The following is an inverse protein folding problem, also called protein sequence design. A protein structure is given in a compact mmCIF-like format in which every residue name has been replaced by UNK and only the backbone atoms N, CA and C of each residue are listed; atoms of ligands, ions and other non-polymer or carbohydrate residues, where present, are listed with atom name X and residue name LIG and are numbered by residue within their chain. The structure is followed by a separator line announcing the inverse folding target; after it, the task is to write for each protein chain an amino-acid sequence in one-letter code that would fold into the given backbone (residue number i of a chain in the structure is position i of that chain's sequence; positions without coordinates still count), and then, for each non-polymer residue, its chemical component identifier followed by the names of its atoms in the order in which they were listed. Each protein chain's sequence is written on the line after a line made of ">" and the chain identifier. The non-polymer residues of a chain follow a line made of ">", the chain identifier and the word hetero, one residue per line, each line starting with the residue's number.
data_IF_665829586636
#
_entry.id   IF_665829586636
#
_cell.length_a   1.000
_cell.length_b   1.000
_cell.length_c   1.000
_cell.angle_alpha   90.00
_cell.angle_beta   90.00
_cell.angle_gamma   90.00
#
_symmetry.space_group_name_H-M   'P 1'
#
loop_
_entity.id
_entity.type
_entity.pdbx_description
1 polymer ?
#
# COMPACT_ATOMS: atom_id res chain seq x y z
N UNK A 1 -65.01 39.15 30.11
CA UNK A 1 -63.73 39.51 30.47
C UNK A 1 -62.07 38.53 29.76
N UNK A 2 -61.49 39.82 29.39
CA UNK A 2 -60.73 38.65 28.51
C UNK A 2 -59.09 38.07 29.51
N UNK A 3 -59.16 36.69 29.15
CA UNK A 3 -58.31 35.96 29.86
C UNK A 3 -57.49 35.13 28.53
N UNK A 4 -56.43 35.56 27.70
CA UNK A 4 -55.93 34.88 26.66
C UNK A 4 -55.00 33.86 27.58
N UNK A 5 -54.94 32.60 27.47
CA UNK A 5 -53.81 31.91 27.51
C UNK A 5 -53.23 31.18 26.64
N UNK A 6 -51.65 32.26 27.14
CA UNK A 6 -50.75 32.23 26.28
C UNK A 6 -50.69 30.39 26.29
N UNK A 7 -50.55 29.83 25.18
CA UNK A 7 -49.73 28.41 24.48
C UNK A 7 -48.25 28.19 24.47
N UNK A 8 -47.73 28.39 25.67
CA UNK A 8 -46.50 28.46 25.80
C UNK A 8 -46.26 26.64 25.38
N UNK A 9 -45.51 26.48 23.89
CA UNK A 9 -44.94 25.35 23.50
C UNK A 9 -44.16 24.92 24.45
N UNK A 10 -43.73 23.43 24.41
CA UNK A 10 -42.95 23.27 25.28
C UNK A 10 -41.66 23.12 24.31
N UNK A 11 -40.41 23.54 24.81
CA UNK A 11 -39.52 23.97 23.90
C UNK A 11 -38.83 22.24 23.47
N UNK A 12 -39.06 21.27 22.06
CA UNK A 12 -38.50 20.00 21.69
C UNK A 12 -37.40 20.65 21.56
N UNK A 13 -36.59 21.55 21.59
CA UNK A 13 -35.25 21.90 20.15
C UNK A 13 -34.01 22.06 21.34
N UNK A 14 -33.75 21.63 22.56
CA UNK A 14 -32.48 22.02 23.26
C UNK A 14 -32.34 20.64 23.43
N UNK A 15 -32.76 19.30 23.83
CA UNK A 15 -32.24 17.79 24.20
C UNK A 15 -31.72 16.96 22.64
N UNK A 16 -32.14 17.49 21.41
CA UNK A 16 -31.85 17.06 20.04
C UNK A 16 -30.91 17.15 19.48
N UNK A 17 -30.61 18.76 19.98
CA UNK A 17 -29.65 19.58 19.15
C UNK A 17 -28.11 18.70 20.42
N UNK A 18 -28.21 18.79 21.36
CA UNK A 18 -27.37 18.26 22.27
C UNK A 18 -27.14 16.94 22.36
N UNK A 19 -28.16 15.87 21.98
CA UNK A 19 -27.82 14.49 21.89
C UNK A 19 -26.78 14.64 20.57
N UNK A 20 -27.53 15.31 19.53
CA UNK A 20 -26.80 15.18 18.13
C UNK A 20 -25.54 15.93 18.08
N UNK A 21 -25.48 16.66 19.31
CA UNK A 21 -23.84 16.91 19.00
C UNK A 21 -22.80 16.31 20.04
N UNK A 22 -23.80 15.33 20.80
CA UNK A 22 -22.70 14.60 21.49
C UNK A 22 -22.54 12.76 20.58
N UNK A 23 -23.17 12.58 19.61
CA UNK A 23 -23.06 11.97 18.63
C UNK A 23 -22.14 12.40 17.41
N UNK A 24 -22.23 13.42 17.15
CA UNK A 24 -21.53 14.02 16.49
C UNK A 24 -19.75 14.17 16.83
N UNK A 25 -19.80 14.63 18.39
CA UNK A 25 -18.83 14.71 19.14
C UNK A 25 -18.35 13.22 19.01
N UNK A 26 -18.76 12.08 19.24
CA UNK A 26 -18.25 10.41 19.02
C UNK A 26 -18.12 10.62 18.04
N UNK A 27 -18.47 10.65 16.74
CA UNK A 27 -18.51 10.34 15.32
C UNK A 27 -17.38 10.78 15.08
N UNK A 28 -16.76 12.32 15.94
CA UNK A 28 -15.46 12.48 15.78
C UNK A 28 -14.06 12.42 16.10
N UNK A 29 -14.73 11.64 17.28
CA UNK A 29 -13.53 11.05 18.62
C UNK A 29 -13.42 9.25 18.09
N UNK A 30 -14.06 8.44 17.13
CA UNK A 30 -13.47 7.47 16.39
C UNK A 30 -12.58 7.78 15.67
N UNK A 31 -11.44 6.95 16.11
CA UNK A 31 -10.54 7.26 15.36
C UNK A 31 -10.52 6.96 14.32
N UNK A 32 -10.73 7.32 12.71
CA UNK A 32 -10.57 6.75 11.76
C UNK A 32 -9.90 5.66 11.54
N UNK A 33 -10.05 4.83 11.48
CA UNK A 33 -8.64 3.43 11.41
C UNK A 33 -8.22 3.99 10.30
N UNK A 34 -6.70 3.98 10.09
CA UNK A 34 -5.88 4.43 8.79
C UNK A 34 -6.82 2.96 7.86
N UNK A 35 -7.49 3.90 7.02
CA UNK A 35 -7.81 3.56 5.90
C UNK A 35 -6.85 2.42 5.28
N UNK A 36 -6.09 1.37 5.29
CA UNK A 36 -5.23 1.13 4.40
C UNK A 36 -5.46 1.42 2.86
N UNK A 37 -4.82 2.33 2.83
CA UNK A 37 -5.20 3.45 1.30
C UNK A 37 -6.17 4.20 1.60
N UNK A 38 -5.58 5.77 1.88
CA UNK A 38 -5.56 7.19 1.54
C UNK A 38 -4.29 7.30 1.74
N UNK A 39 -3.10 7.47 1.07
CA UNK A 39 -1.76 8.05 1.36
C UNK A 39 -2.29 9.35 0.81
N UNK A 40 -2.24 10.69 1.08
CA UNK A 40 -2.28 12.19 0.58
C UNK A 40 -1.67 12.02 -0.39
N UNK A 41 -2.04 12.15 -1.55
CA UNK A 41 -1.29 12.17 -3.16
C UNK A 41 -0.97 13.85 -3.21
N UNK A 42 -0.09 14.59 -1.85
CA UNK A 42 0.55 15.86 -1.72
C UNK A 42 1.83 15.45 -3.47
N UNK A 43 1.21 15.66 -4.07
CA UNK A 43 1.89 16.18 -5.37
C UNK A 43 3.34 16.48 -4.62
N UNK A 44 4.56 15.65 -5.32
CA UNK A 44 5.49 16.02 -6.42
C UNK A 44 4.96 16.01 -7.36
N UNK A 45 4.22 16.75 -8.00
CA UNK A 45 4.83 17.33 -8.89
C UNK A 45 6.50 16.56 -9.45
N UNK A 46 6.67 15.07 -10.05
CA UNK A 46 7.35 14.93 -10.60
C UNK A 46 7.24 15.71 -11.78
N UNK A 47 8.12 17.48 -11.70
CA UNK A 47 8.69 17.45 -13.02
C UNK A 47 9.19 16.28 -13.58
N UNK A 48 8.44 15.59 -14.69
CA UNK A 48 9.42 14.95 -15.36
C UNK A 48 10.53 15.71 -15.83
N UNK A 49 11.10 16.04 -15.25
CA UNK A 49 12.84 16.64 -16.02
C UNK A 49 12.76 15.77 -17.13
N UNK A 50 12.35 15.67 -18.18
CA UNK A 50 12.49 15.61 -19.56
C UNK A 50 14.41 15.36 -19.22
N UNK A 51 14.74 14.81 -18.85
CA UNK A 51 15.84 14.45 -18.68
C UNK A 51 16.59 14.08 -20.03
N UNK A 52 17.47 14.65 -20.81
CA UNK A 52 17.60 14.85 -21.96
C UNK A 52 17.90 13.00 -22.49
N UNK A 53 17.29 12.82 -22.99
CA UNK A 53 16.75 11.36 -23.21
C UNK A 53 18.09 10.91 -24.13
N UNK A 54 18.83 9.86 -23.65
CA UNK A 54 20.12 9.98 -23.98
C UNK A 54 20.09 8.46 -25.23
N UNK A 55 20.40 8.75 -26.58
CA UNK A 55 20.55 7.75 -27.56
C UNK A 55 21.53 6.47 -27.26
N UNK A 56 21.33 5.61 -26.92
CA UNK A 56 21.93 4.26 -26.94
C UNK A 56 23.29 4.34 -27.95
N UNK A 57 22.70 5.00 -29.02
CA UNK A 57 23.73 4.79 -30.09
C UNK A 57 25.15 5.49 -30.26
N UNK A 58 24.88 6.61 -28.98
CA UNK A 58 26.05 7.74 -28.88
C UNK A 58 27.08 6.88 -27.21
N UNK A 59 26.58 5.86 -26.85
CA UNK A 59 27.09 6.02 -25.55
C UNK A 59 27.33 4.53 -24.97
N UNK A 60 26.38 3.87 -25.37
CA UNK A 60 26.67 2.17 -25.78
C UNK A 60 27.36 1.40 -26.98
N UNK A 61 28.16 0.84 -26.67
CA UNK A 61 29.54 -0.18 -27.69
C UNK A 61 28.04 -1.26 -27.67
N UNK A 62 28.05 -1.55 -29.50
CA UNK A 62 27.01 -2.76 -29.92
C UNK A 62 28.40 -3.69 -30.13
N UNK A 63 28.05 -4.88 -30.00
CA UNK A 63 28.57 -6.12 -30.32
C UNK A 63 27.98 -6.87 -31.19
N UNK A 64 28.21 -7.58 -32.34
CA UNK A 64 27.50 -8.47 -33.11
C UNK A 64 27.69 -9.81 -32.60
N UNK A 65 26.78 -10.47 -32.18
CA UNK A 65 26.89 -12.22 -31.93
C UNK A 65 27.04 -12.91 -33.10
N UNK A 66 27.75 -13.65 -33.46
CA UNK A 66 27.94 -14.55 -34.53
C UNK A 66 26.33 -15.21 -34.78
N UNK A 67 25.27 -15.46 -34.03
CA UNK A 67 23.98 -15.73 -34.34
C UNK A 67 23.08 -14.47 -34.95
N UNK A 68 23.83 -13.55 -35.31
CA UNK A 68 22.89 -12.63 -35.55
C UNK A 68 22.55 -11.86 -34.76
N UNK A 69 22.58 -11.76 -33.31
CA UNK A 69 22.25 -10.95 -32.27
C UNK A 69 22.81 -9.38 -32.11
N UNK A 70 22.65 -8.62 -31.16
CA UNK A 70 23.83 -7.56 -30.87
C UNK A 70 23.31 -7.90 -28.96
N UNK A 71 24.79 -7.54 -28.79
CA UNK A 71 25.20 -7.48 -27.37
C UNK A 71 25.46 -5.79 -27.03
N UNK A 72 24.31 -5.36 -26.04
CA UNK A 72 24.70 -3.68 -26.01
C UNK A 72 25.64 -3.58 -24.46
N UNK A 73 26.74 -2.82 -24.42
CA UNK A 73 27.57 -2.84 -23.50
C UNK A 73 26.98 -1.11 -23.29
N UNK A 74 26.65 -0.92 -22.09
CA UNK A 74 26.41 0.64 -21.30
C UNK A 74 26.96 0.51 -20.17
N UNK A 75 27.69 -0.18 -19.28
CA UNK A 75 28.48 0.21 -18.47
C UNK A 75 29.29 1.35 -17.99
N UNK A 76 28.71 1.62 -16.49
CA UNK A 76 29.78 2.83 -16.27
C UNK A 76 29.48 4.15 -17.13
N UNK A 77 28.66 4.25 -17.75
CA UNK A 77 28.00 5.78 -18.57
C UNK A 77 27.49 6.90 -17.57
N UNK A 78 27.54 6.21 -16.43
CA UNK A 78 26.68 7.57 -15.63
C UNK A 78 25.47 7.50 -15.63
N UNK A 79 24.47 6.81 -16.56
CA UNK A 79 23.24 6.83 -17.11
C UNK A 79 22.64 6.89 -15.62
N UNK A 80 21.32 7.78 -15.88
CA UNK A 80 20.22 8.40 -14.75
C UNK A 80 18.75 7.85 -15.17
N UNK A 81 18.88 6.92 -16.96
CA UNK A 81 17.65 6.63 -17.52
C UNK A 81 18.14 5.62 -18.25
N UNK A 82 16.91 4.50 -18.42
CA UNK A 82 17.42 3.68 -19.67
C UNK A 82 17.69 4.20 -20.87
N UNK A 83 19.08 4.12 -21.60
CA UNK A 83 18.91 5.02 -22.88
C UNK A 83 18.20 4.78 -24.41
N UNK A 84 17.38 5.49 -25.29
CA UNK A 84 16.72 4.80 -25.89
C UNK A 84 17.30 4.64 -27.34
N UNK A 85 16.72 3.93 -28.22
CA UNK A 85 17.11 3.41 -29.55
C UNK A 85 17.67 1.72 -29.62
N UNK A 86 17.54 1.82 -28.00
CA UNK A 86 18.25 0.11 -28.55
C UNK A 86 17.74 -0.87 -29.79
N UNK A 87 18.72 -1.38 -30.30
CA UNK A 87 17.79 -2.40 -31.17
C UNK A 87 17.32 -3.23 -30.85
N UNK A 88 16.08 -3.77 -31.92
CA UNK A 88 15.28 -4.74 -31.39
C UNK A 88 16.05 -6.49 -31.06
N UNK A 89 16.55 -6.63 -32.10
CA UNK A 89 18.24 -7.80 -31.75
C UNK A 89 18.74 -8.11 -30.52
N UNK A 90 18.95 -6.82 -30.08
CA UNK A 90 19.84 -7.12 -28.32
C UNK A 90 19.02 -8.27 -27.69
N UNK A 91 20.09 -9.05 -27.81
CA UNK A 91 20.22 -10.39 -27.12
C UNK A 91 20.77 -10.10 -25.33
N UNK A 92 21.43 -9.19 -25.19
CA UNK A 92 21.86 -8.87 -23.76
C UNK A 92 21.97 -7.95 -24.23
N UNK A 93 22.25 -6.78 -23.07
CA UNK A 93 22.26 -5.34 -22.53
C UNK A 93 22.68 -5.26 -21.10
N UNK A 94 23.97 -4.80 -21.19
CA UNK A 94 24.57 -4.71 -20.04
C UNK A 94 24.39 -2.89 -19.65
N UNK A 95 23.71 -2.66 -18.33
CA UNK A 95 23.59 -1.33 -17.84
C UNK A 95 24.32 -1.37 -16.60
N UNK A 96 24.99 -2.38 -16.11
CA UNK A 96 25.52 -2.29 -14.60
C UNK A 96 26.39 -0.87 -14.31
N UNK A 97 26.50 -0.69 -13.02
CA UNK A 97 27.34 0.76 -12.61
C UNK A 97 27.11 1.64 -13.07
N UNK A 98 25.77 2.21 -13.47
CA UNK A 98 25.49 3.50 -13.70
C UNK A 98 24.53 4.26 -12.74
N UNK A 99 23.44 5.17 -12.74
CA UNK A 99 23.40 6.11 -11.46
C UNK A 99 21.39 5.92 -11.98
N UNK A 100 20.93 4.59 -12.32
CA UNK A 100 19.84 4.54 -12.24
C UNK A 100 19.13 4.48 -11.41
N UNK A 101 17.56 5.03 -11.14
CA UNK A 101 17.40 5.26 -10.02
C UNK A 101 16.22 4.76 -9.89
N UNK A 102 15.02 5.05 -10.84
CA UNK A 102 13.56 4.06 -10.92
C UNK A 102 13.78 3.55 -12.55
N UNK A 103 12.96 2.56 -12.88
CA UNK A 103 12.85 1.79 -13.27
C UNK A 103 10.86 2.12 -14.46
N UNK A 104 10.89 2.72 -15.65
CA UNK A 104 9.97 3.66 -16.12
C UNK A 104 8.95 2.03 -16.59
N UNK A 105 7.47 1.87 -16.46
CA UNK A 105 6.73 1.33 -17.18
C UNK A 105 7.24 0.98 -18.75
N UNK A 106 7.55 -0.08 -19.76
CA UNK A 106 7.45 0.06 -20.74
C UNK A 106 9.31 0.14 -20.63
N UNK A 107 10.07 0.31 -20.25
CA UNK A 107 11.63 0.28 -21.01
C UNK A 107 12.50 -0.67 -21.37
N UNK A 108 11.89 -1.61 -21.41
CA UNK A 108 12.39 -2.54 -22.64
C UNK A 108 11.57 -3.39 -23.51
N UNK A 109 10.41 -2.82 -23.58
CA UNK A 109 8.97 -3.56 -24.00
C UNK A 109 9.16 -3.86 -25.82
N UNK A 110 10.34 -3.10 -26.61
CA UNK A 110 10.42 -3.37 -27.51
C UNK A 110 11.86 -4.07 -27.62
N UNK A 111 12.34 -4.68 -26.43
CA UNK A 111 13.56 -5.63 -26.73
C UNK A 111 13.19 -7.51 -26.67
N UNK A 112 11.94 -7.39 -26.98
CA UNK A 112 11.76 -9.20 -27.40
C UNK A 112 12.70 -10.09 -27.53
N UNK A 113 13.85 -9.84 -27.84
CA UNK A 113 14.60 -10.99 -28.38
C UNK A 113 15.67 -10.94 -27.12
N UNK A 114 15.78 -9.81 -26.00
CA UNK A 114 16.41 -10.01 -24.30
C UNK A 114 16.72 -11.00 -23.74
N UNK A 115 17.83 -11.76 -23.29
CA UNK A 115 17.55 -13.02 -23.04
C UNK A 115 18.58 -12.46 -21.88
N UNK A 116 19.44 -11.52 -21.45
CA UNK A 116 20.21 -11.08 -20.30
C UNK A 116 20.14 -9.83 -20.32
N UNK A 117 19.74 -9.25 -19.06
CA UNK A 117 19.29 -8.13 -18.27
C UNK A 117 19.86 -7.79 -17.35
N UNK A 118 21.30 -7.42 -17.26
CA UNK A 118 22.37 -6.71 -16.15
C UNK A 118 22.28 -5.14 -15.95
N UNK A 119 21.36 -4.82 -14.58
CA UNK A 119 21.30 -3.33 -13.97
C UNK A 119 21.79 -3.86 -12.56
N UNK A 120 23.10 -4.58 -12.16
CA UNK A 120 23.26 -4.16 -11.14
C UNK A 120 24.02 -3.30 -10.77
N UNK A 121 24.55 -2.91 -9.81
CA UNK A 121 25.76 -1.79 -9.33
C UNK A 121 24.67 -0.61 -9.23
N UNK A 122 23.47 -0.17 -9.74
CA UNK A 122 22.75 0.74 -9.75
C UNK A 122 22.60 1.53 -8.38
N UNK A 123 21.86 2.19 -8.15
CA UNK A 123 20.96 2.91 -7.49
C UNK A 123 18.97 2.57 -7.32
N UNK A 124 18.63 1.68 -8.02
CA UNK A 124 17.06 1.48 -8.07
C UNK A 124 16.39 1.45 -7.25
N UNK A 125 15.68 2.23 -6.70
CA UNK A 125 14.58 1.69 -5.31
C UNK A 125 13.55 1.81 -5.77
N UNK A 126 12.88 1.81 -6.81
CA UNK A 126 11.38 1.45 -7.63
C UNK A 126 11.56 0.80 -8.68
N UNK A 127 10.83 0.02 -9.11
CA UNK A 127 10.42 -0.87 -10.29
C UNK A 127 8.81 -0.31 -10.08
N UNK A 128 8.53 0.60 -11.70
CA UNK A 128 7.25 0.88 -12.05
C UNK A 128 6.39 -0.36 -12.49
N UNK A 129 5.38 -0.53 -12.27
CA UNK A 129 4.45 -1.52 -12.84
C UNK A 129 4.82 -2.23 -14.02
N UNK A 130 4.62 -3.26 -14.78
CA UNK A 130 5.37 -3.85 -15.99
C UNK A 130 6.15 -2.82 -16.76
N UNK A 131 7.37 -2.74 -15.83
CA UNK A 131 8.35 -2.04 -16.31
C UNK A 131 9.49 -2.89 -17.67
N UNK A 132 9.02 -4.60 -16.87
CA UNK A 132 9.45 -5.58 -17.79
C UNK A 132 8.95 -5.90 -18.76
N UNK A 133 7.31 -5.44 -19.13
CA UNK A 133 6.43 -5.64 -20.30
C UNK A 133 7.21 -6.40 -21.03
N UNK A 134 6.60 -7.67 -21.68
CA UNK A 134 7.26 -7.92 -23.30
C UNK A 134 8.43 -8.70 -22.90
N UNK A 135 9.05 -8.95 -21.91
CA UNK A 135 10.70 -9.84 -21.58
C UNK A 135 10.20 -11.11 -21.15
N UNK A 136 8.93 -11.50 -20.54
CA UNK A 136 8.37 -13.07 -19.92
C UNK A 136 8.83 -14.18 -20.86
N UNK A 137 8.90 -14.59 -21.93
CA UNK A 137 9.00 -15.21 -23.07
C UNK A 137 10.40 -14.67 -23.53
N UNK A 138 11.69 -14.11 -22.71
CA UNK A 138 12.68 -13.76 -23.80
C UNK A 138 13.64 -14.13 -23.00
N UNK A 139 13.42 -13.08 -21.84
CA UNK A 139 14.48 -13.13 -20.48
C UNK A 139 14.89 -14.63 -19.95
N UNK A 140 15.89 -14.69 -19.57
CA UNK A 140 16.63 -15.82 -19.08
C UNK A 140 17.23 -15.70 -17.45
N UNK A 141 17.86 -14.52 -17.64
CA UNK A 141 18.58 -13.64 -16.70
C UNK A 141 18.34 -12.26 -16.64
N UNK A 142 17.76 -11.92 -15.16
CA UNK A 142 18.07 -10.52 -14.96
C UNK A 142 18.99 -10.58 -13.31
N UNK A 143 19.92 -9.40 -13.69
CA UNK A 143 20.56 -9.32 -12.34
C UNK A 143 20.25 -7.72 -11.74
N UNK A 144 19.43 -7.47 -10.83
CA UNK A 144 18.91 -6.29 -9.76
C UNK A 144 20.05 -6.17 -8.94
N UNK A 145 21.13 -6.63 -8.58
CA UNK A 145 21.92 -7.45 -7.42
C UNK A 145 22.40 -5.64 -7.08
N UNK A 146 22.90 -5.14 -5.71
CA UNK A 146 23.58 -4.08 -5.48
C UNK A 146 22.73 -3.03 -5.68
N UNK A 147 21.57 -3.32 -5.60
CA UNK A 147 20.66 -1.50 -5.84
C UNK A 147 19.84 -1.39 -4.55
N UNK A 148 18.85 -0.35 -4.72
CA UNK A 148 18.34 -0.12 -3.13
C UNK A 148 16.82 -0.45 -3.21
N UNK A 149 16.87 -1.71 -3.69
CA UNK A 149 14.95 -2.03 -3.85
C UNK A 149 14.57 -2.41 -2.31
N UNK A 150 13.57 -1.99 -1.60
CA UNK A 150 13.50 -2.73 0.01
C UNK A 150 12.11 -3.36 -0.70
N UNK A 151 11.59 -3.58 -1.54
CA UNK A 151 10.24 -4.91 -1.72
C UNK A 151 9.73 -5.39 -2.77
N UNK A 152 9.66 -6.77 -2.77
CA UNK A 152 9.52 -7.02 -4.38
C UNK A 152 7.77 -6.80 -4.32
N UNK A 153 7.85 -6.52 -5.85
CA UNK A 153 6.39 -5.87 -6.31
C UNK A 153 6.28 -7.27 -7.45
N UNK A 154 5.18 -7.65 -7.31
CA UNK A 154 4.42 -9.31 -8.06
C UNK A 154 4.25 -7.95 -9.44
N UNK A 155 3.97 -6.51 -9.45
CA UNK A 155 3.17 -6.04 -10.41
C UNK A 155 4.45 -5.52 -11.50
N UNK A 156 5.95 -5.93 -11.02
CA UNK A 156 6.80 -5.43 -11.55
C UNK A 156 7.30 -6.55 -12.54
N UNK A 157 7.54 -7.48 -11.23
CA UNK A 157 8.73 -8.35 -11.88
C UNK A 157 7.58 -10.36 -12.01
N UNK A 158 6.12 -10.11 -11.85
CA UNK A 158 5.38 -11.35 -11.33
C UNK A 158 5.57 -12.37 -12.66
N UNK A 159 5.41 -11.70 -13.94
CA UNK A 159 5.86 -12.32 -14.78
C UNK A 159 7.14 -12.68 -15.78
N UNK A 160 7.73 -12.53 -15.59
CA UNK A 160 9.35 -13.22 -15.77
C UNK A 160 9.86 -14.38 -15.68
N UNK A 161 9.23 -15.43 -15.87
CA UNK A 161 9.77 -16.82 -14.91
C UNK A 161 11.37 -17.01 -15.30
N UNK A 162 12.13 -15.86 -15.42
CA UNK A 162 13.60 -15.91 -15.29
C UNK A 162 14.40 -15.65 -14.28
N UNK A 163 15.45 -16.61 -14.28
CA UNK A 163 16.14 -16.50 -12.84
C UNK A 163 16.79 -14.96 -12.64
N UNK A 164 16.52 -14.37 -11.61
CA UNK A 164 16.37 -13.23 -11.21
C UNK A 164 17.50 -13.62 -9.80
N UNK A 165 18.65 -12.41 -10.13
CA UNK A 165 19.57 -12.20 -8.40
C UNK A 165 19.21 -10.61 -8.39
N UNK A 166 18.74 -11.20 -7.17
CA UNK A 166 18.38 -10.01 -6.02
C UNK A 166 19.18 -9.81 -4.88
N UNK A 167 19.99 -10.39 -4.89
CA UNK A 167 21.06 -9.70 -3.66
C UNK A 167 21.69 -8.19 -3.40
N UNK A 168 21.94 -8.59 -2.11
CA UNK A 168 22.78 -6.90 -1.95
C UNK A 168 21.48 -6.15 -2.37
N UNK A 169 20.33 -5.76 -2.13
CA UNK A 169 19.50 -5.30 -1.64
C UNK A 169 18.66 -4.33 -0.23
N UNK A 170 18.36 -3.51 0.49
CA UNK A 170 18.13 -3.38 1.51
C UNK A 170 16.63 -4.09 1.62
N UNK A 171 15.89 -5.47 1.32
CA UNK A 171 14.87 -5.63 1.44
C UNK A 171 14.19 -5.44 3.28
N UNK A 172 13.27 -4.85 3.09
CA UNK A 172 12.05 -5.18 4.15
C UNK A 172 11.09 -6.20 3.83
N UNK A 173 11.22 -6.61 5.09
CA UNK A 173 10.40 -8.32 5.45
C UNK A 173 9.32 -7.91 6.06
N UNK A 174 8.20 -7.22 5.49
CA UNK A 174 6.79 -6.87 6.27
C UNK A 174 6.27 -8.00 6.15
N UNK A 175 4.39 -7.77 6.20
CA UNK A 175 3.29 -8.90 5.88
C UNK A 175 2.97 -8.30 4.64
N UNK A 176 3.41 -7.14 3.67
CA UNK A 176 3.32 -7.41 2.13
C UNK A 176 3.68 -8.11 1.48
N UNK A 177 5.56 -8.65 2.15
CA UNK A 177 6.25 -8.96 1.31
C UNK A 177 6.12 -10.46 1.23
N UNK A 178 6.01 -11.01 2.66
CA UNK A 178 5.42 -12.46 2.57
C UNK A 178 4.00 -12.73 1.34
N UNK A 179 3.02 -11.76 1.36
CA UNK A 179 1.95 -11.75 0.52
C UNK A 179 2.13 -11.89 -0.98
N UNK A 180 3.54 -11.43 -1.31
CA UNK A 180 3.80 -10.88 -2.60
C UNK A 180 4.67 -12.02 -3.45
N UNK A 181 5.22 -13.08 -2.31
CA UNK A 181 6.40 -13.97 -2.82
C UNK A 181 5.25 -15.14 -3.75
N UNK A 182 3.89 -15.69 -3.16
CA UNK A 182 3.60 -16.46 -4.23
C UNK A 182 2.83 -15.85 -5.22
N UNK A 183 2.81 -14.48 -5.83
CA UNK A 183 2.81 -13.84 -7.34
C UNK A 183 3.53 -13.80 -7.80
N UNK A 184 4.77 -14.46 -7.53
CA UNK A 184 6.31 -14.05 -8.09
C UNK A 184 6.47 -15.21 -9.07
N UNK A 185 6.09 -15.13 -10.57
CA UNK A 185 7.17 -16.36 -11.49
C UNK A 185 8.32 -15.98 -11.49
N UNK A 186 9.01 -16.14 -10.87
CA UNK A 186 10.50 -16.38 -10.81
C UNK A 186 11.16 -17.82 -10.36
N UNK A 187 12.47 -17.78 -11.16
CA UNK A 187 13.29 -19.10 -10.92
C UNK A 187 13.10 -19.28 -8.80
N UNK A 188 13.02 -20.54 -8.55
CA UNK A 188 13.28 -20.50 -6.84
C UNK A 188 14.73 -20.64 -6.42
N UNK A 189 15.81 -20.80 -7.08
CA UNK A 189 17.02 -19.90 -6.96
C UNK A 189 17.14 -18.38 -6.31
N UNK A 190 16.00 -17.89 -7.27
CA UNK A 190 16.14 -16.29 -7.01
C UNK A 190 15.88 -15.46 -5.62
N UNK A 191 14.94 -16.32 -4.69
CA UNK A 191 14.14 -16.38 -3.64
C UNK A 191 15.53 -16.75 -2.33
N UNK A 192 15.76 -17.55 -2.93
CA UNK A 192 16.73 -18.36 -1.89
C UNK A 192 17.75 -17.01 -1.09
N UNK A 193 18.72 -16.54 -2.50
CA UNK A 193 19.58 -15.50 -1.67
C UNK A 193 18.93 -14.20 -1.14
N UNK A 194 18.13 -13.72 -1.05
CA UNK A 194 17.38 -12.67 -0.68
C UNK A 194 16.91 -12.44 0.54
N UNK A 195 17.95 -11.42 1.46
CA UNK A 195 18.26 -11.52 2.46
C UNK A 195 17.68 -10.36 3.51
N UNK A 196 16.73 -10.28 4.24
CA UNK A 196 16.01 -9.09 5.18
C UNK A 196 16.74 -8.29 5.68
N UNK A 197 17.08 -7.08 5.84
CA UNK A 197 17.81 -6.21 6.35
C UNK A 197 16.88 -5.93 7.61
N UNK A 198 15.64 -5.36 7.20
CA UNK A 198 14.51 -5.00 8.00
C UNK A 198 13.25 -5.40 8.21
N UNK A 199 12.59 -4.86 9.66
CA UNK A 199 11.04 -5.98 9.18
C UNK A 199 10.37 -4.70 10.43
N UNK A 200 8.86 -5.04 10.36
CA UNK A 200 7.99 -4.39 10.93
C UNK A 200 8.06 -4.79 12.44
N UNK A 201 8.03 -6.06 12.57
CA UNK A 201 8.26 -6.75 13.86
C UNK A 201 9.52 -6.68 14.78
N UNK A 202 9.39 -6.35 16.17
CA UNK A 202 10.02 -5.86 16.94
C UNK A 202 10.97 -7.48 17.27
N UNK A 203 12.61 -7.03 16.82
CA UNK A 203 13.58 -8.05 17.77
C UNK A 203 13.23 -9.14 17.43
N UNK A 204 12.80 -10.17 16.43
CA UNK A 204 12.86 -11.43 16.44
C UNK A 204 14.03 -12.37 15.70
N UNK A 205 14.86 -11.48 15.62
CA UNK A 205 16.14 -11.89 14.62
C UNK A 205 16.05 -11.84 13.26
N UNK A 206 15.10 -11.27 12.30
CA UNK A 206 14.74 -11.16 11.56
C UNK A 206 15.64 -10.34 10.56
N UNK A 207 16.54 -9.82 10.73
CA UNK A 207 17.72 -9.27 9.99
C UNK A 207 18.69 -10.39 10.03
N UNK A 208 19.08 -10.66 8.90
CA UNK A 208 20.13 -11.62 8.32
C UNK A 208 19.67 -13.02 7.86
N UNK A 209 18.31 -12.99 7.59
CA UNK A 209 17.72 -14.33 7.22
C UNK A 209 17.16 -14.34 6.11
N UNK A 210 17.62 -15.65 5.08
CA UNK A 210 16.80 -15.50 4.07
C UNK A 210 15.13 -15.42 3.91
N UNK A 211 14.49 -14.74 2.83
CA UNK A 211 13.06 -14.40 3.22
C UNK A 211 12.58 -15.68 3.17
N UNK A 212 13.01 -16.82 2.59
CA UNK A 212 12.38 -18.11 2.38
C UNK A 212 12.11 -18.77 3.65
N UNK A 213 13.17 -19.17 4.16
CA UNK A 213 13.23 -19.85 5.71
C UNK A 213 12.63 -18.26 6.98
N UNK A 214 12.23 -17.41 6.32
CA UNK A 214 11.56 -16.43 7.30
C UNK A 214 10.04 -16.69 7.06
N UNK A 215 9.61 -16.82 5.95
CA UNK A 215 8.16 -17.23 5.65
C UNK A 215 7.44 -18.23 6.17
N UNK A 216 8.62 -19.54 5.86
CA UNK A 216 8.00 -20.75 6.38
C UNK A 216 7.63 -21.07 8.39
N UNK A 217 8.58 -20.21 8.94
CA UNK A 217 9.01 -19.96 10.01
C UNK A 217 7.91 -19.43 10.93
N UNK A 218 7.51 -17.99 10.32
CA UNK A 218 6.97 -17.28 11.08
C UNK A 218 5.87 -16.57 9.92
N UNK A 219 4.96 -16.39 10.59
CA UNK A 219 3.50 -15.64 10.39
C UNK A 219 4.20 -13.86 10.54
N UNK A 220 4.52 -13.39 9.23
CA UNK A 220 4.78 -11.65 9.24
C UNK A 220 3.97 -11.28 9.67
N UNK A 221 2.30 -11.40 9.10
CA UNK A 221 1.08 -11.04 9.42
C UNK A 221 0.38 -10.87 10.71
N UNK A 222 1.30 -11.69 11.55
CA UNK A 222 0.89 -12.03 12.83
C UNK A 222 0.41 -10.71 13.53
N UNK A 223 1.35 -9.42 13.79
CA UNK A 223 1.07 -8.50 14.05
C UNK A 223 0.10 -7.59 13.86
N UNK A 224 -0.17 -7.57 12.36
CA UNK A 224 -1.05 -6.88 11.68
C UNK A 224 -2.63 -7.96 12.21
N UNK A 225 -2.90 -8.81 12.49
CA UNK A 225 -3.82 -9.48 12.52
C UNK A 225 -4.56 -9.33 14.03
N UNK A 226 -3.30 -9.16 15.22
CA UNK A 226 -3.49 -9.03 16.27
C UNK A 226 -4.01 -7.41 16.93
N UNK A 227 -3.24 -6.34 15.40
CA UNK A 227 -4.06 -5.17 16.07
C UNK A 227 -5.15 -4.79 15.45
N UNK A 228 -5.83 -5.65 14.30
CA UNK A 228 -6.77 -5.58 13.99
C UNK A 228 -7.63 -5.81 15.03
N UNK A 229 -7.89 -7.28 15.56
CA UNK A 229 -8.40 -8.02 16.32
C UNK A 229 -8.83 -7.28 17.76
N UNK A 230 -7.77 -6.62 18.00
CA UNK A 230 -7.57 -5.75 19.51
C UNK A 230 -8.46 -4.51 19.00
N UNK A 231 -8.73 -3.60 18.03
CA UNK A 231 -9.38 -2.52 17.18
C UNK A 231 -10.59 -2.74 17.10
N UNK A 232 -10.95 -4.16 16.69
CA UNK A 232 -12.47 -4.82 16.42
C UNK A 232 -13.14 -4.82 17.74
N UNK A 233 -12.31 -5.56 19.02
CA UNK A 233 -13.02 -5.94 20.51
C UNK A 233 -13.37 -4.19 20.97
N UNK A 234 -12.47 -3.54 20.39
CA UNK A 234 -12.47 -2.10 21.65
C UNK A 234 -13.82 -0.92 20.66
N UNK A 235 -13.89 -1.10 19.39
CA UNK A 235 -14.83 -0.65 18.46
C UNK A 235 -16.40 -1.54 19.00
N UNK A 236 -16.40 -2.69 19.31
CA UNK A 236 -17.46 -3.73 19.68
C UNK A 236 -17.86 -2.94 20.87
N UNK A 237 -17.03 -2.82 21.88
CA UNK A 237 -17.23 -2.74 23.62
C UNK A 237 -17.82 -1.19 23.07
N UNK A 238 -17.52 0.22 22.49
CA UNK A 238 -18.04 1.44 22.60
C UNK A 238 -19.12 0.92 21.31
N UNK A 239 -19.45 0.64 20.54
CA UNK A 239 -21.03 0.09 19.97
C UNK A 239 -22.20 -0.09 20.79
N UNK A 240 -21.68 -1.19 21.83
CA UNK A 240 -22.04 -2.15 23.09
C UNK A 240 -22.75 -0.63 23.90
N UNK A 241 -21.70 0.27 24.20
CA UNK A 241 -22.09 0.92 25.49
C UNK A 241 -22.96 2.30 25.16
N UNK A 242 -22.85 2.66 23.50
CA UNK A 242 -23.27 3.54 22.76
C UNK A 242 -24.73 2.59 22.76
N UNK A 243 -24.95 1.87 22.37
CA UNK A 243 -26.41 1.13 22.17
C UNK A 243 -26.83 1.09 23.61
N UNK A 244 -26.17 0.47 24.64
CA UNK A 244 -26.73 0.53 26.01
C UNK A 244 -27.24 2.13 26.60
N UNK A 245 -26.37 3.21 26.33
CA UNK A 245 -26.58 4.50 26.60
C UNK A 245 -28.18 4.54 25.98
N UNK A 246 -28.11 4.76 24.71
CA UNK A 246 -29.29 5.65 24.18
C UNK A 246 -30.58 4.50 24.46
N UNK A 247 -30.38 2.88 24.77
CA UNK A 247 -31.99 2.24 25.45
C UNK A 247 -32.05 2.91 26.99
N UNK A 248 -31.26 3.78 27.66
CA UNK A 248 -31.64 3.53 28.61
C UNK A 248 -31.89 5.21 29.10
N UNK A 249 -31.23 5.77 27.79
CA UNK A 249 -31.88 6.90 27.77
C UNK A 249 -33.27 7.04 26.90
N UNK A 250 -33.69 6.33 26.21
CA UNK A 250 -35.01 6.03 25.36
C UNK A 250 -36.06 5.59 26.56
N UNK A 251 -35.70 4.77 27.54
CA UNK A 251 -36.52 4.03 28.48
C UNK A 251 -36.56 5.39 29.39
N UNK A 252 -35.90 5.65 29.92
CA UNK A 252 -36.02 7.07 31.01
C UNK A 252 -37.07 8.33 30.47
N UNK A 253 -36.48 8.85 29.25
CA UNK A 253 -37.36 9.59 28.30
C UNK A 253 -38.71 9.01 28.00
N UNK A 254 -39.13 8.02 27.92
CA UNK A 254 -40.41 7.28 27.53
C UNK A 254 -41.12 7.14 29.00
N UNK A 255 -40.46 6.63 30.29
CA UNK A 255 -40.77 6.95 31.60
C UNK A 255 -41.52 8.03 31.62
N UNK A 256 -40.62 9.41 31.57
CA UNK A 256 -40.92 10.85 32.29
C UNK A 256 -41.98 11.16 30.98
N UNK A 257 -42.44 11.06 29.91
CA UNK A 257 -43.36 10.80 29.04
C UNK A 257 -44.90 10.62 29.24
N UNK A 258 -44.80 9.14 29.85
CA UNK A 258 -45.66 8.77 30.21
C UNK A 258 -45.89 8.99 31.65
N UNK A 259 -45.32 9.38 32.82
CA UNK A 259 -45.63 10.19 33.71
C UNK A 259 -46.56 11.74 33.71
N UNK A 260 -45.68 12.39 32.90
CA UNK A 260 -46.76 13.52 32.55
C UNK A 260 -47.82 13.52 31.96
N UNK A 261 -48.25 12.28 30.74
CA UNK A 261 -49.52 12.19 30.21
C UNK A 261 -50.50 11.54 31.47
N UNK A 262 -50.29 11.00 32.35
CA UNK A 262 -50.93 10.52 33.80
C UNK A 262 -51.15 11.71 34.41
N UNK A 263 -50.50 12.96 35.15
CA UNK A 263 -50.73 13.84 35.68
C UNK A 263 -51.61 14.67 35.03
N UNK A 264 -51.49 15.30 33.60
CA UNK A 264 -52.09 15.63 32.56
C UNK A 264 -53.92 14.91 32.81
N UNK A 265 -53.90 13.80 32.16
CA UNK A 265 -54.89 12.97 32.74
C UNK A 265 -56.04 13.41 33.60
N UNK A 266 -55.25 13.43 35.16
CA UNK A 266 -55.62 13.15 36.46
C UNK A 266 -55.84 14.96 36.83
N UNK A 267 -55.26 16.30 35.82
CA UNK A 267 -55.81 17.34 36.13
C UNK A 267 -56.98 17.24 35.18
N UNK A 268 -57.37 16.84 34.14
CA UNK A 268 -58.39 17.03 33.63
C UNK A 268 -59.76 16.31 34.49
N UNK A 269 -59.51 15.44 35.06
CA UNK A 269 -61.15 14.77 35.77
C UNK A 269 -60.89 15.60 36.74
N UNK A 270 -60.38 16.14 37.25
CA UNK A 270 -60.42 17.28 39.02
C UNK A 270 -60.80 18.49 38.02
N UNK A 271 -61.03 18.64 37.04
CA UNK A 271 -61.96 19.92 36.34
C UNK A 271 -63.02 19.78 36.23
N UNK A 272 -63.70 18.33 36.14
CA UNK A 272 -64.97 17.59 36.00
C UNK A 272 -65.85 17.64 36.83
N UNK A 273 -65.15 18.17 38.22
CA UNK A 273 -65.94 17.63 39.27
C UNK A 273 -66.09 19.32 40.45
#
# INVERSE_FOLDING_TARGET
>A
MSTTVNLRQPSSSSVDISLLRMIVLLLLLIPLLPLPNLVMTTSLLNVARQGDRVSANKVCHRLETPDGGVTVHCSGQRLTQVPIGLSNLTIRLHLDKNLLSYLPADSFSDLFLLSELDLSHNQISFLEAGCFRGLASSLHFLDLSSNRLSMLDPAALGDLGALANLTHNPWHCDCKMQLSLPLLDLDPESLAHVICQSSDIPNLGTIGISVVILVEDWDLCLSVRRTIDVVMLVTMFLWFFMLFSYLFYYIHQNQEHARRHMEYLKSLQSRQV
#
